data_IF_684673165415
#
_entry.id   IF_684673165415
#
_cell.length_a   1.000
_cell.length_b   1.000
_cell.length_c   1.000
_cell.angle_alpha   90.00
_cell.angle_beta   90.00
_cell.angle_gamma   90.00
#
_symmetry.space_group_name_H-M   'P 1'
#
loop_
_entity.id
_entity.type
_entity.pdbx_description
1 polymer ?
#
# COMPACT_ATOMS: atom_id res chain seq x y z
N UNK A 1 23.78 -81.38 59.54
CA UNK A 1 24.13 -80.07 60.28
C UNK A 1 24.09 -79.50 59.75
N UNK A 2 23.22 -78.84 59.79
CA UNK A 2 22.35 -77.05 59.00
C UNK A 2 23.38 -75.56 59.00
N UNK A 3 23.73 -74.73 58.37
CA UNK A 3 23.87 -73.67 58.00
C UNK A 3 22.64 -72.73 56.86
N UNK A 4 22.27 -71.12 57.81
CA UNK A 4 21.18 -70.77 56.85
C UNK A 4 21.88 -69.71 55.90
N UNK A 5 21.62 -69.36 55.40
CA UNK A 5 22.01 -67.90 54.61
C UNK A 5 20.79 -66.95 54.26
N UNK A 6 21.36 -65.84 54.56
CA UNK A 6 20.02 -64.77 54.87
C UNK A 6 20.33 -64.55 53.56
N UNK A 7 18.59 -64.41 52.70
CA UNK A 7 18.47 -63.21 52.07
C UNK A 7 18.25 -61.76 52.05
N UNK A 8 19.37 -60.89 51.71
CA UNK A 8 19.23 -59.87 51.45
C UNK A 8 18.50 -59.17 50.17
N UNK A 9 17.58 -58.52 50.44
CA UNK A 9 16.42 -57.91 49.73
C UNK A 9 17.10 -56.21 49.45
N UNK A 10 17.50 -56.30 48.06
CA UNK A 10 17.50 -55.23 47.48
C UNK A 10 15.91 -53.92 47.22
N UNK A 11 16.54 -53.25 48.00
CA UNK A 11 14.62 -52.11 47.44
C UNK A 11 15.08 -51.67 46.25
N UNK A 12 15.05 -51.72 45.22
CA UNK A 12 14.68 -51.13 43.76
C UNK A 12 14.46 -49.90 44.42
N UNK A 13 15.01 -48.43 44.18
CA UNK A 13 14.69 -47.00 44.01
C UNK A 13 13.94 -47.20 42.65
N UNK A 14 12.76 -46.78 42.40
CA UNK A 14 11.86 -46.33 41.18
C UNK A 14 12.72 -44.66 40.72
N UNK A 15 13.34 -44.87 39.19
CA UNK A 15 13.34 -43.58 38.56
C UNK A 15 12.55 -42.76 39.15
N UNK A 16 13.04 -41.70 39.58
CA UNK A 16 12.62 -40.50 39.39
C UNK A 16 12.27 -39.69 37.74
N UNK A 17 11.65 -39.86 37.24
CA UNK A 17 10.94 -39.28 35.77
C UNK A 17 11.75 -37.58 35.77
N UNK A 18 12.70 -37.61 35.23
CA UNK A 18 13.04 -36.26 34.75
C UNK A 18 12.28 -35.71 33.55
N UNK A 19 11.52 -34.47 34.09
CA UNK A 19 10.22 -34.24 33.21
C UNK A 19 11.08 -33.12 32.12
N UNK A 20 11.31 -33.30 30.86
CA UNK A 20 11.95 -32.90 30.39
C UNK A 20 12.33 -31.16 29.88
N UNK A 21 12.86 -30.79 30.41
CA UNK A 21 12.90 -29.20 30.55
C UNK A 21 12.96 -28.69 29.28
N UNK A 22 13.03 -29.40 27.80
CA UNK A 22 12.49 -28.97 26.45
C UNK A 22 11.32 -28.23 26.48
N UNK A 23 10.16 -29.02 27.05
CA UNK A 23 8.81 -28.67 26.59
C UNK A 23 8.33 -27.23 26.85
N UNK A 24 8.83 -27.04 28.01
CA UNK A 24 8.84 -24.88 28.72
C UNK A 24 9.33 -24.14 27.94
N UNK A 25 10.31 -24.28 27.21
CA UNK A 25 11.06 -23.55 26.43
C UNK A 25 10.40 -23.31 24.92
N UNK A 26 9.89 -24.90 24.32
CA UNK A 26 8.91 -24.43 22.91
C UNK A 26 7.48 -24.21 23.28
N UNK A 27 6.85 -24.43 24.45
CA UNK A 27 5.79 -23.68 24.74
C UNK A 27 5.83 -22.12 24.81
N UNK A 28 6.97 -21.96 25.60
CA UNK A 28 7.42 -20.14 25.82
C UNK A 28 7.59 -19.47 23.76
N UNK A 29 8.35 -20.51 23.72
CA UNK A 29 8.33 -20.10 22.06
C UNK A 29 7.35 -19.89 21.10
N UNK A 30 6.74 -20.71 21.12
CA UNK A 30 5.09 -20.93 20.63
C UNK A 30 4.18 -19.65 21.52
N UNK A 31 4.14 -19.46 22.26
CA UNK A 31 3.43 -18.35 23.20
C UNK A 31 3.97 -17.05 22.18
N UNK A 32 5.08 -16.72 22.59
CA UNK A 32 5.85 -15.59 21.86
C UNK A 32 5.31 -15.59 20.37
N UNK A 33 5.05 -16.76 19.65
CA UNK A 33 4.84 -16.26 18.08
C UNK A 33 3.59 -16.13 17.97
N UNK A 34 2.56 -17.02 18.69
CA UNK A 34 1.54 -16.60 18.61
C UNK A 34 0.95 -15.50 19.18
N UNK A 35 1.33 -14.43 20.50
CA UNK A 35 1.55 -13.15 20.88
C UNK A 35 1.75 -12.15 19.99
N UNK A 36 2.77 -12.52 19.42
CA UNK A 36 3.45 -11.73 18.03
C UNK A 36 2.50 -11.81 16.74
N UNK A 37 1.69 -12.51 16.20
CA UNK A 37 0.97 -12.94 14.98
C UNK A 37 -0.39 -12.31 15.62
N UNK A 38 -0.94 -12.25 16.93
CA UNK A 38 -2.27 -11.72 17.58
C UNK A 38 -1.96 -10.53 17.14
N UNK A 39 -1.34 -9.50 17.65
CA UNK A 39 -0.59 -8.29 17.46
C UNK A 39 -0.71 -7.81 16.35
N UNK A 40 0.07 -8.67 15.31
CA UNK A 40 0.50 -7.98 14.20
C UNK A 40 -1.23 -8.63 13.22
N UNK A 41 -2.35 -8.98 13.60
CA UNK A 41 -3.65 -9.67 12.91
C UNK A 41 -4.72 -8.25 13.42
N UNK A 42 -4.20 -7.67 15.11
CA UNK A 42 -4.90 -6.88 15.27
C UNK A 42 -4.81 -5.25 15.18
N UNK A 43 -3.51 -4.94 14.97
CA UNK A 43 -2.82 -3.72 14.39
C UNK A 43 -3.69 -3.93 12.80
N UNK A 44 -3.26 -4.77 12.06
CA UNK A 44 -3.93 -4.93 10.92
C UNK A 44 -5.13 -4.85 10.58
N UNK A 45 -6.03 -5.28 11.71
CA UNK A 45 -7.41 -5.07 11.15
C UNK A 45 -7.55 -3.75 11.57
N UNK A 46 -7.27 -3.47 12.63
CA UNK A 46 -7.27 -1.85 13.38
C UNK A 46 -7.29 -0.66 11.77
N UNK A 47 -6.08 -1.16 11.49
CA UNK A 47 -5.79 -0.02 10.42
C UNK A 47 -6.63 -0.14 8.73
N UNK A 48 -7.20 -1.25 8.71
CA UNK A 48 -8.13 -1.32 7.91
C UNK A 48 -9.48 -1.20 8.06
N UNK A 49 -9.93 -1.15 9.58
CA UNK A 49 -11.02 -0.77 9.91
C UNK A 49 -11.31 1.01 9.90
N UNK A 50 -10.00 0.90 10.41
CA UNK A 50 -10.31 2.78 9.91
C UNK A 50 -9.91 3.59 9.02
N UNK A 51 -9.07 2.94 7.99
CA UNK A 51 -8.79 3.31 6.74
C UNK A 51 -10.40 3.20 5.21
N UNK A 52 -11.18 2.35 6.25
CA UNK A 52 -12.41 1.88 4.98
C UNK A 52 -13.58 2.21 5.65
N UNK A 53 -13.41 3.24 6.92
CA UNK A 53 -14.57 3.80 7.45
C UNK A 53 -14.84 5.19 6.72
N UNK A 54 -14.45 5.99 6.42
CA UNK A 54 -14.30 7.31 5.59
C UNK A 54 -15.37 8.33 6.32
N UNK A 55 -15.24 7.76 7.94
CA UNK A 55 -15.97 9.03 8.69
C UNK A 55 -15.36 10.27 8.86
N UNK A 56 -14.02 9.95 9.37
CA UNK A 56 -13.10 11.34 8.97
C UNK A 56 -11.47 11.35 8.40
N UNK A 57 -11.11 12.27 7.72
CA UNK A 57 -10.08 12.63 6.78
C UNK A 57 -9.03 11.59 7.01
N UNK A 58 -8.30 10.92 5.71
CA UNK A 58 -7.36 9.99 5.94
C UNK A 58 -6.10 10.39 5.66
N UNK A 59 -5.37 10.79 6.43
CA UNK A 59 -4.15 11.68 6.42
C UNK A 59 -3.17 10.86 5.59
N UNK A 60 -2.77 11.40 4.39
CA UNK A 60 -1.96 11.00 3.90
C UNK A 60 -0.24 11.52 3.24
N UNK A 61 0.63 11.15 4.19
CA UNK A 61 1.88 11.80 4.21
C UNK A 61 2.69 11.28 2.85
N UNK A 62 3.12 12.29 2.30
CA UNK A 62 4.34 11.85 1.06
C UNK A 62 5.38 12.31 1.66
N UNK A 63 6.51 11.26 0.95
CA UNK A 63 8.18 11.68 1.47
C UNK A 63 8.55 11.31 0.10
N UNK A 64 8.86 12.32 -0.51
CA UNK A 64 9.82 12.91 -1.31
C UNK A 64 10.94 12.06 -1.35
N UNK A 65 11.22 11.23 -2.46
CA UNK A 65 12.71 10.98 -2.38
C UNK A 65 13.59 11.40 -3.66
N UNK A 66 14.75 11.68 -4.01
CA UNK A 66 15.65 11.57 -5.30
C UNK A 66 16.21 10.45 -5.49
N UNK A 67 15.35 10.04 -6.48
CA UNK A 67 15.50 8.64 -6.79
C UNK A 67 16.91 8.19 -7.69
N UNK A 68 17.51 9.41 -8.41
CA UNK A 68 18.82 9.45 -9.12
C UNK A 68 19.66 10.48 -8.57
N UNK A 69 21.06 10.92 -8.98
CA UNK A 69 21.69 11.35 -8.54
C UNK A 69 21.78 12.72 -9.40
N UNK A 70 20.91 13.25 -10.39
CA UNK A 70 20.35 14.28 -11.35
C UNK A 70 20.14 15.28 -10.35
N UNK A 71 20.78 16.26 -11.09
CA UNK A 71 20.81 17.80 -10.31
C UNK A 71 19.14 18.02 -10.52
N UNK A 72 18.58 17.85 -11.57
CA UNK A 72 16.83 18.00 -12.39
C UNK A 72 16.07 17.77 -10.43
N UNK A 73 16.54 16.35 -10.57
CA UNK A 73 15.82 15.33 -9.44
C UNK A 73 15.54 16.05 -8.44
N UNK A 74 17.03 16.66 -7.76
CA UNK A 74 17.16 17.60 -6.61
C UNK A 74 16.64 18.59 -6.49
N UNK A 75 16.67 19.51 -7.54
CA UNK A 75 15.84 20.92 -7.56
C UNK A 75 14.51 20.71 -7.30
N UNK A 76 14.21 19.79 -8.48
CA UNK A 76 12.40 19.47 -8.35
C UNK A 76 12.09 19.20 -6.75
N UNK A 77 13.02 18.21 -5.97
CA UNK A 77 12.34 17.71 -5.13
C UNK A 77 12.81 18.85 -3.76
N UNK A 78 13.23 19.34 -4.01
CA UNK A 78 13.83 20.97 -2.77
C UNK A 78 12.93 21.53 -3.24
N UNK A 79 12.19 21.90 -4.54
CA UNK A 79 11.01 22.95 -4.79
C UNK A 79 9.46 22.20 -4.85
N UNK A 80 9.22 21.19 -4.50
CA UNK A 80 8.18 20.41 -3.87
C UNK A 80 7.34 21.47 -2.67
N UNK A 81 6.22 21.74 -2.96
CA UNK A 81 5.64 22.15 -2.23
C UNK A 81 3.93 21.36 -1.78
N UNK A 82 3.20 21.56 -0.90
CA UNK A 82 1.90 20.74 -0.90
C UNK A 82 0.68 21.75 -1.52
N UNK A 83 0.86 22.97 -2.07
CA UNK A 83 0.02 22.75 -3.26
C UNK A 83 0.17 21.90 -4.12
N UNK A 84 1.36 21.48 -4.99
CA UNK A 84 0.95 20.23 -5.77
C UNK A 84 0.52 19.23 -5.77
N UNK A 85 0.10 18.76 -4.51
CA UNK A 85 -0.71 17.34 -4.06
C UNK A 85 -2.07 18.08 -3.89
N UNK A 86 -2.62 19.42 -3.83
CA UNK A 86 -4.23 19.49 -3.29
C UNK A 86 -4.78 19.43 -4.76
N UNK A 87 -4.60 19.05 -6.08
CA UNK A 87 -5.48 18.35 -6.73
C UNK A 87 -6.10 16.99 -6.29
N UNK A 88 -5.30 16.25 -5.66
CA UNK A 88 -5.59 15.23 -4.93
C UNK A 88 -6.57 15.28 -4.25
N UNK A 89 -6.69 16.35 -3.25
CA UNK A 89 -7.36 16.24 -1.88
C UNK A 89 -8.69 16.66 -2.57
N UNK A 90 -9.05 17.86 -3.73
CA UNK A 90 -9.71 17.81 -4.34
C UNK A 90 -10.78 16.53 -5.55
N UNK A 91 -9.76 16.12 -6.01
CA UNK A 91 -10.24 15.06 -7.13
C UNK A 91 -11.50 13.88 -5.84
N UNK A 92 -10.73 13.71 -4.56
CA UNK A 92 -11.38 13.12 -3.28
C UNK A 92 -12.47 13.64 -2.99
N UNK A 93 -12.79 15.24 -2.52
CA UNK A 93 -13.53 16.05 -2.29
C UNK A 93 -14.92 15.52 -3.53
N UNK A 94 -14.56 15.88 -4.33
CA UNK A 94 -15.45 15.79 -5.59
C UNK A 94 -15.98 14.57 -5.59
N UNK A 95 -15.20 13.23 -5.87
CA UNK A 95 -15.95 11.66 -6.07
C UNK A 95 -16.58 11.74 -4.42
N UNK A 96 -15.98 12.08 -3.57
CA UNK A 96 -17.08 11.93 -2.48
C UNK A 96 -18.63 11.98 -2.13
N UNK A 97 -18.84 13.78 -2.96
CA UNK A 97 -19.81 14.02 -3.57
C UNK A 97 -20.53 13.84 -4.34
N UNK A 98 -19.99 12.88 -5.16
CA UNK A 98 -20.28 12.18 -6.16
C UNK A 98 -21.17 10.50 -5.71
N UNK A 99 -20.22 9.90 -4.55
CA UNK A 99 -20.70 9.12 -4.01
C UNK A 99 -21.43 9.25 -2.68
N UNK A 100 -21.94 10.64 -2.08
CA UNK A 100 -22.71 10.70 -1.21
C UNK A 100 -21.88 10.48 0.07
N UNK A 101 -20.90 10.67 0.36
CA UNK A 101 -19.90 9.86 1.43
C UNK A 101 -20.51 11.07 2.01
N UNK A 102 -20.45 10.99 4.18
CA UNK A 102 -20.60 11.78 4.84
C UNK A 102 -19.23 12.99 5.36
N UNK A 103 -18.31 12.51 4.75
CA UNK A 103 -17.13 13.68 5.11
C UNK A 103 -16.90 14.02 3.68
N UNK A 104 -16.93 15.66 3.58
CA UNK A 104 -16.79 16.32 2.62
C UNK A 104 -14.83 16.47 1.86
N UNK A 105 -14.59 16.07 2.80
CA UNK A 105 -12.34 15.92 2.74
C UNK A 105 -12.42 14.26 3.42
N UNK A 106 -12.45 14.02 2.20
CA UNK A 106 -12.40 11.64 2.58
C UNK A 106 -10.65 11.51 3.02
N UNK A 107 -9.77 12.63 2.36
CA UNK A 107 -8.45 12.91 1.83
C UNK A 107 -7.63 13.99 2.55
N UNK A 108 -6.48 14.12 3.27
CA UNK A 108 -5.63 15.15 3.27
C UNK A 108 -4.71 14.81 2.72
N UNK A 109 -3.94 15.67 2.27
CA UNK A 109 -2.60 15.05 2.01
C UNK A 109 -1.61 15.74 2.63
N UNK A 110 -0.44 15.72 2.93
CA UNK A 110 1.17 16.31 3.68
C UNK A 110 1.97 15.93 3.16
N UNK A 111 3.14 17.26 3.16
CA UNK A 111 4.07 17.14 2.53
C UNK A 111 5.13 16.65 3.54
N UNK A 112 6.25 15.64 3.71
CA UNK A 112 7.02 15.69 4.45
C UNK A 112 8.68 15.95 4.06
N UNK A 113 9.36 15.86 5.05
CA UNK A 113 10.58 16.65 4.59
C UNK A 113 11.20 15.05 3.43
N UNK A 114 11.90 15.42 2.63
CA UNK A 114 12.88 14.66 1.49
C UNK A 114 13.31 13.55 2.24
N UNK A 115 13.14 12.47 2.33
CA UNK A 115 14.11 11.22 2.51
C UNK A 115 15.28 11.05 1.71
N UNK A 116 16.56 10.81 2.26
CA UNK A 116 17.54 10.27 1.60
C UNK A 116 17.96 8.85 1.59
N UNK A 117 17.52 8.33 2.16
CA UNK A 117 16.73 6.30 2.47
C UNK A 117 16.64 6.71 1.67
N UNK A 118 16.56 4.96 0.41
CA UNK A 118 15.70 4.59 -0.39
C UNK A 118 15.34 3.38 0.27
N UNK A 119 13.71 2.52 0.09
CA UNK A 119 12.92 1.77 -0.02
C UNK A 119 13.57 0.64 -0.22
N UNK A 120 13.83 -0.64 0.36
CA UNK A 120 14.12 -1.84 -0.29
C UNK A 120 13.80 -2.13 -1.50
N UNK A 121 14.49 -2.86 -2.50
CA UNK A 121 14.17 -3.24 -4.06
C UNK A 121 13.76 -4.74 -3.64
N UNK A 122 12.23 -4.55 -4.30
CA UNK A 122 11.75 -6.30 -4.36
C UNK A 122 12.73 -6.95 -5.72
N UNK A 123 12.96 -7.95 -5.56
CA UNK A 123 13.51 -9.03 -6.34
C UNK A 123 12.45 -9.18 -7.68
N UNK A 124 12.40 -8.95 -8.58
CA UNK A 124 11.13 -9.06 -9.81
C UNK A 124 10.49 -10.44 -9.63
N UNK A 125 11.66 -11.79 -9.63
CA UNK A 125 11.12 -13.31 -9.74
C UNK A 125 11.00 -13.60 -7.56
N UNK A 126 10.49 -12.72 -7.05
CA UNK A 126 10.44 -13.72 -5.58
C UNK A 126 9.39 -14.17 -5.77
N UNK A 127 9.82 -15.18 -4.87
CA UNK A 127 8.63 -16.01 -4.47
C UNK A 127 7.88 -15.61 -3.00
N UNK A 128 6.60 -16.06 -2.73
CA UNK A 128 5.86 -16.26 -2.22
C UNK A 128 6.57 -15.72 -0.42
N UNK A 129 7.56 -16.55 -0.53
CA UNK A 129 8.66 -16.25 1.04
C UNK A 129 9.12 -14.75 0.80
N UNK A 130 10.47 -14.76 0.18
CA UNK A 130 10.60 -13.94 -0.48
C UNK A 130 10.09 -12.42 -0.65
N UNK A 131 8.71 -12.58 -0.74
CA UNK A 131 8.06 -11.09 -0.94
C UNK A 131 7.35 -10.76 0.13
N UNK A 132 7.07 -12.27 0.94
CA UNK A 132 6.74 -11.59 2.44
C UNK A 132 7.58 -11.10 3.34
N UNK A 133 9.05 -11.81 3.33
CA UNK A 133 9.85 -11.06 3.72
C UNK A 133 10.40 -9.73 3.81
N UNK A 134 10.25 -9.35 2.26
CA UNK A 134 10.25 -8.12 1.80
C UNK A 134 9.34 -7.32 2.33
N UNK A 135 8.27 -7.45 2.40
CA UNK A 135 7.35 -6.69 2.77
C UNK A 135 7.09 -6.38 4.15
N UNK A 136 8.10 -6.95 5.07
CA UNK A 136 8.02 -7.19 6.88
C UNK A 136 9.45 -5.66 6.55
N UNK A 137 10.41 -6.13 5.60
CA UNK A 137 11.79 -4.87 5.71
C UNK A 137 11.29 -3.67 5.18
N UNK A 138 10.22 -3.99 4.29
CA UNK A 138 10.04 -2.71 3.65
C UNK A 138 8.52 -1.98 5.15
N UNK A 139 8.18 -2.50 5.37
CA UNK A 139 7.17 -1.90 7.33
C UNK A 139 8.41 -1.55 7.82
N UNK A 140 9.16 -2.60 8.47
CA UNK A 140 10.13 -1.94 9.66
C UNK A 140 11.00 -0.71 8.55
N UNK A 141 11.48 -0.68 7.56
CA UNK A 141 12.04 0.52 7.03
C UNK A 141 11.43 1.72 7.07
N UNK A 142 10.30 1.78 6.52
CA UNK A 142 9.03 2.32 6.58
C UNK A 142 8.96 2.90 7.83
N UNK A 143 8.61 2.56 8.96
CA UNK A 143 8.80 2.86 10.28
C UNK A 143 10.42 3.36 11.07
N UNK A 144 11.16 3.06 10.29
CA UNK A 144 12.46 3.62 11.08
C UNK A 144 13.29 5.01 10.48
N UNK A 145 12.11 5.12 9.18
CA UNK A 145 12.29 6.84 8.39
C UNK A 145 11.66 7.03 8.62
N UNK A 146 10.37 7.09 8.90
CA UNK A 146 9.19 8.15 8.98
C UNK A 146 9.24 8.87 9.99
N UNK A 147 10.01 8.38 11.31
CA UNK A 147 10.21 8.87 12.69
C UNK A 147 8.89 9.29 13.60
N UNK A 148 9.37 9.88 14.67
CA UNK A 148 7.52 9.72 15.49
C UNK A 148 7.08 11.45 14.91
N UNK A 149 6.31 11.32 14.15
CA UNK A 149 5.24 12.70 14.62
C UNK A 149 4.86 12.60 14.92
N UNK A 150 4.04 14.34 15.59
CA UNK A 150 2.69 14.14 16.19
C UNK A 150 1.40 14.29 15.75
N UNK A 151 1.78 14.47 13.86
CA UNK A 151 0.75 14.31 13.32
C UNK A 151 0.25 13.25 13.04
N UNK A 152 -1.02 12.89 12.88
CA UNK A 152 -1.75 11.61 12.63
C UNK A 152 -1.13 11.79 10.87
N UNK A 153 -1.13 10.00 11.03
CA UNK A 153 -0.40 9.36 9.67
C UNK A 153 -1.11 8.43 9.37
N UNK A 154 -2.04 8.47 8.74
CA UNK A 154 -2.49 6.76 8.32
C UNK A 154 -2.25 5.97 6.82
N UNK A 155 -1.91 6.91 6.66
CA UNK A 155 -1.08 6.30 4.72
C UNK A 155 0.15 6.87 4.33
N UNK A 156 1.30 6.23 4.30
CA UNK A 156 2.51 6.54 3.94
C UNK A 156 2.88 6.32 2.91
N UNK A 157 3.00 7.20 1.50
CA UNK A 157 3.23 6.95 0.34
C UNK A 157 4.95 8.02 0.39
N UNK A 158 6.12 6.95 -0.23
CA UNK A 158 7.06 6.59 -0.56
C UNK A 158 7.67 7.20 -2.25
N UNK A 159 7.52 8.41 -2.26
CA UNK A 159 7.85 9.17 -3.65
C UNK A 159 9.12 9.20 -4.50
N UNK A 160 9.46 8.23 -5.48
CA UNK A 160 10.19 8.77 -5.91
C UNK A 160 10.59 9.02 -7.05
N UNK A 161 11.19 10.09 -7.08
CA UNK A 161 11.21 11.19 -8.50
C UNK A 161 12.60 10.55 -9.54
N UNK A 162 12.10 10.83 -10.38
CA UNK A 162 13.33 10.40 -11.66
C UNK A 162 13.31 11.31 -12.54
N UNK A 163 14.72 11.80 -13.54
CA UNK A 163 15.21 12.45 -14.08
C UNK A 163 13.91 11.83 -15.18
N UNK A 164 13.43 12.08 -16.19
CA UNK A 164 13.37 11.77 -17.54
C UNK A 164 13.95 11.69 -18.49
N UNK A 165 15.23 12.77 -18.15
CA UNK A 165 15.90 12.36 -19.82
C UNK A 165 17.05 10.78 -19.31
N UNK A 166 17.21 10.68 -17.83
CA UNK A 166 17.80 9.54 -17.54
C UNK A 166 16.97 8.57 -17.69
N UNK A 167 15.57 8.33 -17.14
CA UNK A 167 14.78 7.60 -16.74
C UNK A 167 13.21 7.94 -17.28
N UNK A 168 13.76 6.96 -18.64
CA UNK A 168 12.55 7.18 -19.83
C UNK A 168 10.57 6.57 -19.29
N UNK A 169 11.11 5.20 -18.79
CA UNK A 169 10.08 4.59 -17.92
C UNK A 169 10.57 4.69 -16.50
N UNK A 170 9.65 4.73 -15.54
CA UNK A 170 9.55 4.30 -14.53
C UNK A 170 8.89 2.99 -14.05
N UNK A 171 10.07 2.46 -12.82
CA UNK A 171 9.08 1.12 -12.71
C UNK A 171 7.73 0.99 -12.11
N UNK A 172 7.33 0.11 -12.03
CA UNK A 172 5.70 0.15 -11.75
C UNK A 172 5.83 0.38 -10.24
N UNK A 173 4.99 1.27 -9.98
CA UNK A 173 4.53 1.56 -8.58
C UNK A 173 4.03 0.21 -7.62
N UNK A 174 3.89 0.27 -6.22
CA UNK A 174 3.42 -0.24 -5.16
C UNK A 174 2.64 0.15 -4.03
N UNK A 175 1.47 -0.26 -4.14
CA UNK A 175 0.41 -0.09 -3.06
C UNK A 175 0.59 -1.44 -2.00
N UNK A 176 1.01 -1.45 -0.97
CA UNK A 176 0.76 -2.19 -0.06
C UNK A 176 -0.46 -2.02 1.03
N UNK A 177 -1.98 -2.89 0.62
CA UNK A 177 -3.11 -2.98 1.78
C UNK A 177 -2.61 -3.02 3.06
N UNK A 178 -1.75 -4.15 3.41
CA UNK A 178 -1.37 -4.41 4.77
C UNK A 178 0.06 -3.18 5.44
N UNK A 179 -0.45 -2.58 6.15
CA UNK A 179 0.55 -1.79 6.90
C UNK A 179 0.31 -0.10 6.22
N UNK A 180 -0.72 0.16 5.36
CA UNK A 180 -1.00 1.39 4.19
C UNK A 180 0.33 2.18 3.92
N UNK A 181 1.02 2.01 3.17
CA UNK A 181 2.28 1.99 2.65
C UNK A 181 2.15 1.72 1.36
N UNK A 182 3.02 3.03 0.39
CA UNK A 182 2.96 2.94 -1.01
C UNK A 182 4.61 3.37 -1.82
N UNK A 183 4.85 2.81 -2.47
CA UNK A 183 6.56 3.18 -3.13
C UNK A 183 5.84 3.57 -4.32
N UNK A 184 6.28 4.88 -5.06
CA UNK A 184 5.34 5.55 -5.88
C UNK A 184 6.22 5.80 -6.46
N UNK A 185 6.86 5.45 -8.02
CA UNK A 185 8.16 5.98 -8.57
C UNK A 185 7.02 7.14 -9.76
N UNK A 186 7.58 8.52 -9.61
CA UNK A 186 7.27 9.84 -10.75
C UNK A 186 8.14 9.93 -11.27
N UNK A 187 8.16 11.25 -12.23
CA UNK A 187 8.95 12.02 -12.97
C UNK A 187 9.74 13.29 -11.90
N UNK A 188 10.29 13.72 -12.46
CA UNK A 188 10.86 14.75 -11.37
C UNK A 188 10.91 16.21 -13.28
N UNK A 189 9.70 15.99 -12.95
CA UNK A 189 9.50 17.64 -14.19
C UNK A 189 8.07 18.00 -13.72
N UNK A 190 7.89 19.58 -13.77
CA UNK A 190 6.50 20.47 -13.56
C UNK A 190 5.73 20.07 -14.61
N UNK A 191 5.97 20.15 -15.63
CA UNK A 191 4.72 19.53 -16.76
C UNK A 191 4.12 18.27 -16.61
N UNK A 192 4.63 17.03 -15.86
CA UNK A 192 3.90 15.76 -15.65
C UNK A 192 4.05 16.16 -13.73
N UNK A 193 3.04 16.76 -13.65
CA UNK A 193 2.93 17.39 -11.92
C UNK A 193 1.42 16.60 -11.98
N UNK A 194 0.36 16.76 -13.12
CA UNK A 194 -1.05 16.16 -12.97
C UNK A 194 -0.67 14.46 -13.35
N UNK A 195 -0.26 13.87 -14.03
CA UNK A 195 0.15 12.64 -14.37
C UNK A 195 0.48 12.58 -13.45
N UNK A 196 1.42 12.71 -12.09
CA UNK A 196 2.62 12.37 -11.39
C UNK A 196 0.73 11.85 -9.81
N UNK A 197 0.07 13.08 -10.08
CA UNK A 197 -0.36 12.59 -8.93
C UNK A 197 -1.81 11.88 -9.53
N UNK A 198 -1.97 11.51 -10.99
CA UNK A 198 -2.96 10.56 -11.14
C UNK A 198 -2.23 9.04 -10.64
N UNK A 199 -1.10 9.27 -10.69
CA UNK A 199 -0.05 7.70 -10.37
C UNK A 199 -0.42 7.87 -8.34
N UNK A 200 0.01 8.78 -8.26
CA UNK A 200 0.14 8.93 -6.70
C UNK A 200 -1.41 8.49 -6.16
N UNK A 201 -2.52 9.33 -6.33
CA UNK A 201 -3.71 8.72 -5.91
C UNK A 201 -4.41 7.15 -6.57
N UNK A 202 -3.98 6.88 -7.60
CA UNK A 202 -4.08 5.43 -7.84
C UNK A 202 -3.03 4.14 -6.49
N UNK A 203 -2.15 4.85 -6.46
CA UNK A 203 -0.89 4.10 -5.86
C UNK A 203 -1.45 3.57 -4.31
N UNK A 204 -2.10 5.45 -3.53
CA UNK A 204 -2.83 5.64 -2.88
C UNK A 204 -4.23 4.33 -2.22
N UNK A 205 -5.12 4.44 -3.82
CA UNK A 205 -6.10 3.52 -3.25
C UNK A 205 -5.66 1.80 -3.06
N UNK A 206 -4.81 1.77 -3.85
CA UNK A 206 -4.38 0.11 -3.56
C UNK A 206 -4.02 0.12 -2.17
N UNK A 207 -3.50 0.92 -1.20
CA UNK A 207 -3.27 0.57 0.16
C UNK A 207 -4.60 1.12 0.93
N UNK A 208 -5.89 1.19 0.45
CA UNK A 208 -7.12 0.83 1.02
C UNK A 208 -7.82 0.04 0.02
N UNK A 209 -7.16 -0.48 -0.57
CA UNK A 209 -8.38 -2.12 -0.94
C UNK A 209 -8.49 -2.34 -2.04
N UNK A 210 -7.97 -1.12 -3.10
CA UNK A 210 -8.43 -1.29 -4.75
C UNK A 210 -7.83 -1.98 -5.49
N UNK A 211 -8.34 -2.71 -6.24
CA UNK A 211 -7.82 -3.74 -7.25
C UNK A 211 -7.50 -2.80 -8.86
N UNK A 212 -6.10 -3.12 -9.83
CA UNK A 212 -5.93 -2.70 -10.95
C UNK A 212 -7.10 -3.09 -12.19
N UNK A 213 -7.63 -2.29 -12.72
CA UNK A 213 -8.60 -2.82 -13.78
C UNK A 213 -8.35 -2.12 -14.97
N UNK A 214 -6.98 -2.86 -15.52
CA UNK A 214 -6.20 -2.61 -16.40
C UNK A 214 -6.03 -4.20 -16.31
N UNK A 215 -5.30 -4.76 -18.09
CA UNK A 215 -4.64 -6.05 -18.67
C UNK A 215 -3.34 -5.54 -18.44
N UNK A 216 -2.82 -6.47 -17.54
CA UNK A 216 -0.78 -6.43 -17.17
C UNK A 216 -0.17 -6.72 -18.45
N UNK A 217 -0.44 -6.89 -19.40
CA UNK A 217 -0.06 -7.37 -20.98
C UNK A 217 0.14 -6.59 -21.93
N UNK A 218 -0.93 -5.71 -21.68
CA UNK A 218 -0.98 -4.37 -23.12
C UNK A 218 -1.46 -2.97 -22.26
N UNK A 219 -1.90 -3.13 -20.75
CA UNK A 219 -2.14 -1.97 -20.23
C UNK A 219 -3.42 -1.68 -20.42
N UNK A 220 -4.38 -2.34 -21.31
CA UNK A 220 -5.68 -1.59 -22.05
C UNK A 220 -6.54 -1.57 -20.48
N UNK A 221 -7.55 -0.72 -20.41
CA UNK A 221 -8.61 -0.61 -19.28
C UNK A 221 -9.47 -2.01 -19.59
N UNK A 222 -9.62 -2.66 -18.36
CA UNK A 222 -10.77 -3.99 -18.87
C UNK A 222 -12.18 -3.73 -18.67
N UNK A 223 -13.36 -3.99 -19.19
CA UNK A 223 -14.42 -3.57 -19.63
C UNK A 223 -15.24 -4.28 -18.53
N UNK A 224 -16.19 -4.32 -17.70
CA UNK A 224 -16.53 -2.74 -17.84
C UNK A 224 -15.74 -2.15 -16.69
N UNK A 225 -15.28 -2.68 -15.79
CA UNK A 225 -14.67 -2.12 -14.18
C UNK A 225 -13.35 -1.09 -14.85
N UNK A 226 -12.73 -0.88 -15.72
CA UNK A 226 -11.68 -0.48 -15.93
C UNK A 226 -12.20 1.34 -16.81
N UNK A 227 -13.49 0.99 -17.36
CA UNK A 227 -14.02 2.34 -18.28
C UNK A 227 -15.00 3.39 -17.11
N UNK A 228 -14.30 4.68 -17.48
CA UNK A 228 -15.13 5.80 -16.65
C UNK A 228 -16.71 5.62 -16.91
N UNK A 229 -17.14 4.98 -17.72
CA UNK A 229 -18.50 5.27 -18.04
C UNK A 229 -19.04 4.23 -19.18
N UNK A 230 -18.73 2.73 -18.52
CA UNK A 230 -19.55 1.43 -19.22
C UNK A 230 -21.11 1.45 -20.47
N UNK A 231 -21.41 1.96 -19.46
CA UNK A 231 -22.94 2.75 -19.85
C UNK A 231 -22.84 3.62 -20.83
N UNK A 232 -21.93 4.58 -21.49
CA UNK A 232 -22.17 5.15 -22.48
C UNK A 232 -22.47 5.01 -23.30
N UNK A 233 -23.01 5.97 -24.67
CA UNK A 233 -23.75 5.68 -25.93
C UNK A 233 -22.98 6.81 -26.72
N UNK A 234 -22.21 6.80 -27.69
CA UNK A 234 -21.46 5.68 -28.36
C UNK A 234 -20.61 5.33 -27.07
N UNK A 235 -20.31 3.62 -26.99
CA UNK A 235 -18.92 3.65 -25.85
C UNK A 235 -17.83 4.00 -25.54
N UNK A 236 -17.24 4.31 -27.20
CA UNK A 236 -15.95 5.72 -28.00
C UNK A 236 -16.74 6.73 -28.04
N UNK A 237 -15.19 7.62 -27.90
CA UNK A 237 -14.31 7.86 -27.18
C UNK A 237 -15.23 7.97 -25.68
N UNK A 238 -14.81 7.55 -24.19
CA UNK A 238 -15.15 7.44 -23.06
C UNK A 238 -14.12 8.94 -22.65
N UNK A 239 -15.37 9.77 -22.37
CA UNK A 239 -15.07 10.84 -21.49
C UNK A 239 -14.28 11.28 -20.47
N UNK A 240 -13.86 10.25 -19.78
CA UNK A 240 -13.10 9.61 -18.54
C UNK A 240 -12.68 8.76 -18.26
N UNK A 241 -11.15 8.64 -17.44
CA UNK A 241 -10.51 7.33 -17.13
C UNK A 241 -11.15 6.99 -16.22
N UNK A 242 -11.22 5.65 -15.75
CA UNK A 242 -11.00 5.34 -14.65
C UNK A 242 -10.00 4.92 -13.63
N UNK A 243 -9.74 5.49 -12.44
CA UNK A 243 -8.67 5.82 -11.82
C UNK A 243 -7.29 5.09 -11.97
N UNK A 244 -8.09 3.10 -11.33
CA UNK A 244 -7.48 2.31 -11.21
C UNK A 244 -6.69 1.35 -12.87
N UNK A 245 -7.64 2.24 -13.59
CA UNK A 245 -7.25 2.20 -14.98
C UNK A 245 -5.71 2.75 -15.15
N UNK A 246 -6.44 3.81 -14.48
CA UNK A 246 -4.98 5.36 -15.42
C UNK A 246 -5.11 5.92 -16.87
N UNK A 247 -6.14 5.19 -17.69
CA UNK A 247 -6.44 5.40 -18.96
C UNK A 247 -7.73 5.37 -19.61
N UNK A 248 -7.87 6.32 -20.46
CA UNK A 248 -9.03 6.78 -21.33
C UNK A 248 -9.13 5.92 -22.43
N UNK A 249 -10.08 5.07 -22.65
CA UNK A 249 -10.60 4.45 -23.96
C UNK A 249 -11.04 5.28 -24.77
N UNK A 250 -10.06 5.91 -26.10
CA UNK A 250 -10.87 6.17 -27.28
C UNK A 250 -11.24 5.52 -28.34
N UNK A 251 -10.57 4.19 -28.24
CA UNK A 251 -11.62 3.39 -29.37
C UNK A 251 -11.13 2.07 -28.87
N UNK A 252 -11.84 0.71 -29.50
CA UNK A 252 -11.55 -0.53 -29.14
C UNK A 252 -10.16 -0.71 -28.70
N UNK A 253 -9.45 -0.32 -29.20
CA UNK A 253 -7.83 -1.06 -29.19
C UNK A 253 -6.85 0.34 -29.32
N UNK A 254 -7.12 1.21 -28.82
CA UNK A 254 -6.60 2.49 -28.59
C UNK A 254 -6.81 3.50 -27.32
N UNK A 255 -6.27 3.66 -26.45
CA UNK A 255 -6.29 3.94 -25.06
C UNK A 255 -4.99 5.15 -25.15
N UNK A 256 -5.53 5.84 -24.15
CA UNK A 256 -4.34 7.50 -23.35
C UNK A 256 -4.32 7.55 -22.25
N UNK A 257 -3.24 7.51 -21.75
CA UNK A 257 -3.26 7.82 -20.61
C UNK A 257 -3.61 8.90 -19.87
N UNK A 258 -4.06 8.97 -18.32
CA UNK A 258 -5.10 10.26 -18.00
C UNK A 258 -3.93 11.50 -17.80
N UNK A 259 -3.77 12.81 -18.16
CA UNK A 259 -2.30 13.89 -17.76
C UNK A 259 -2.81 14.21 -16.80
N UNK A 260 -4.43 14.30 -16.47
CA UNK A 260 -4.40 15.00 -15.05
C UNK A 260 -5.55 14.24 -13.98
N UNK A 261 -6.00 14.74 -12.82
CA UNK A 261 -6.90 14.29 -12.37
C UNK A 261 -8.49 14.78 -12.74
N UNK A 262 -8.31 15.38 -12.89
CA UNK A 262 -9.79 16.13 -14.51
C UNK A 262 -10.41 15.47 -15.10
N UNK A 263 -9.28 14.44 -15.63
CA UNK A 263 -9.77 13.52 -16.77
C UNK A 263 -9.98 12.38 -16.20
N UNK A 264 -9.72 12.03 -14.64
CA UNK A 264 -10.49 10.74 -13.99
C UNK A 264 -11.68 10.96 -12.99
N UNK A 265 -11.96 9.21 -12.76
CA UNK A 265 -12.92 9.14 -11.80
C UNK A 265 -13.15 7.78 -11.04
N UNK A 266 -13.61 7.90 -10.03
CA UNK A 266 -13.78 6.37 -9.09
C UNK A 266 -14.82 5.20 -9.55
N UNK A 267 -14.20 4.82 -10.62
CA UNK A 267 -15.68 3.52 -10.75
C UNK A 267 -16.06 3.04 -9.77
N UNK A 268 -17.57 2.50 -10.07
CA UNK A 268 -18.22 1.54 -8.95
C UNK A 268 -17.59 0.53 -8.53
N UNK A 269 -16.82 -0.31 -9.03
CA UNK A 269 -16.37 -1.48 -8.26
C UNK A 269 -15.08 -1.04 -8.13
N UNK A 270 -14.18 0.09 -7.75
CA UNK A 270 -13.47 0.62 -7.13
C UNK A 270 -13.77 1.10 -6.03
N UNK A 271 -14.89 1.72 -6.27
CA UNK A 271 -15.25 2.07 -4.84
C UNK A 271 -16.56 1.29 -3.69
N UNK A 272 -16.99 0.22 -4.50
CA UNK A 272 -17.12 -0.65 -3.72
C UNK A 272 -15.69 -1.66 -2.91
N UNK A 273 -14.93 -1.65 -3.10
CA UNK A 273 -13.56 -2.29 -3.11
C UNK A 273 -12.75 -0.92 -2.07
N UNK A 274 -12.97 -0.06 -1.77
CA UNK A 274 -12.82 0.73 -1.03
C UNK A 274 -13.93 0.96 -0.21
N UNK A 275 -15.16 0.34 0.03
CA UNK A 275 -15.97 0.60 0.75
C UNK A 275 -16.74 2.17 0.79
N UNK A 276 -16.91 2.22 -0.37
CA UNK A 276 -17.76 3.87 -0.39
C UNK A 276 -19.30 3.02 -0.99
N UNK A 277 -20.29 4.19 -0.76
CA UNK A 277 -21.60 3.96 -0.67
C UNK A 277 -21.85 3.68 -2.59
N UNK A 278 -22.61 2.32 -2.59
CA UNK A 278 -22.75 2.16 -4.50
C UNK A 278 -23.48 3.10 -5.17
N UNK A 279 -24.19 4.26 -4.96
CA UNK A 279 -25.05 4.84 -5.89
C UNK A 279 -24.10 6.10 -5.52
N UNK A 280 -23.59 6.08 -7.18
CA UNK A 280 -22.93 7.43 -7.99
C UNK A 280 -24.25 8.11 -8.22
N UNK A 281 -24.11 9.42 -8.29
CA UNK A 281 -25.24 10.06 -8.89
C UNK A 281 -24.69 10.24 -10.26
#
# INVERSE_FOLDING_TARGET
>A
MALRGAASTRRGGLPRDAVPRGGRFKMLRIAILLLVLLVVALTTWQDRYRSTRWHDPLYVAIYPIAADDSPVTRAYVAALDIERFKPIDRFFAREAERYHLQTSEPVRMRLRPELKARPPQRAAEAGLLATALWSLQLRYWAWHVSGHTAEPEDIRLFVLYHDPALTPTVPHSLGLTKGLIGVVYTFAAPEMNGANNVVIAHEMLHTVGASDKYDLVDDAPRFPDGFGDPSQRPLYPQRAAELMAGRRMLAPDKWQQAASLDEVLIGHATAWEIRWPQHAR
#
